data_IF_583779533569
#
_entry.id   IF_583779533569
#
_cell.length_a   1.000
_cell.length_b   1.000
_cell.length_c   1.000
_cell.angle_alpha   90.00
_cell.angle_beta   90.00
_cell.angle_gamma   90.00
#
_symmetry.space_group_name_H-M   'P 1'
#
loop_
_entity.id
_entity.type
_entity.pdbx_description
1 polymer ?
#
# COMPACT_ATOMS: atom_id res chain seq x y z
N UNK A 1 -9.71 -1.81 -3.54
CA UNK A 1 -8.87 -0.58 -3.82
C UNK A 1 -8.32 0.41 -3.00
N UNK A 2 -6.77 -0.51 -3.60
CA UNK A 2 -5.82 0.06 -2.79
C UNK A 2 -5.25 1.58 -2.91
N UNK A 3 -5.29 1.92 -1.82
CA UNK A 3 -4.22 3.49 -2.18
C UNK A 3 -3.02 3.28 -2.48
N UNK A 4 -2.24 4.18 -3.35
CA UNK A 4 -0.95 4.25 -3.64
C UNK A 4 -0.18 4.86 -2.42
N UNK A 5 0.55 4.50 -2.11
CA UNK A 5 1.43 5.11 -0.44
C UNK A 5 2.37 5.95 -1.39
N UNK A 6 2.62 6.56 -2.48
CA UNK A 6 3.29 7.57 -2.70
C UNK A 6 3.13 8.35 -3.33
N UNK A 7 1.75 8.46 -4.07
CA UNK A 7 0.85 9.72 -4.39
C UNK A 7 -0.62 9.76 -3.92
N UNK A 8 -0.89 8.79 -2.91
CA UNK A 8 -1.91 8.77 -2.06
C UNK A 8 -3.22 8.77 -2.73
N UNK A 9 -3.05 8.44 -4.20
CA UNK A 9 -4.40 8.17 -5.11
C UNK A 9 -5.01 6.76 -4.65
N UNK A 10 -6.39 6.57 -5.03
CA UNK A 10 -7.03 5.41 -5.45
C UNK A 10 -6.71 4.81 -6.30
N UNK A 11 -6.50 3.80 -6.12
CA UNK A 11 -5.99 2.27 -7.35
C UNK A 11 -7.15 1.26 -7.64
N UNK A 12 -7.41 1.05 -9.24
CA UNK A 12 -8.45 -0.14 -9.26
C UNK A 12 -7.36 -1.44 -8.67
N UNK A 13 -8.09 -2.78 -8.09
CA UNK A 13 -7.40 -3.66 -7.68
C UNK A 13 -6.33 -4.69 -8.77
N UNK A 14 -6.69 -4.50 -10.09
CA UNK A 14 -6.44 -4.31 -11.39
C UNK A 14 -5.14 -4.22 -11.43
N UNK A 15 -4.95 -3.07 -11.02
CA UNK A 15 -3.84 -2.03 -11.89
C UNK A 15 -2.36 -2.04 -10.98
N UNK A 16 -1.35 -2.96 -11.59
CA UNK A 16 -0.19 -3.23 -10.76
C UNK A 16 0.57 -1.85 -10.65
N UNK A 17 0.13 -0.98 -11.56
CA UNK A 17 1.15 0.26 -11.93
C UNK A 17 0.02 1.64 -11.36
N UNK A 18 0.18 2.12 -10.82
CA UNK A 18 -0.59 3.52 -10.64
C UNK A 18 -0.27 4.61 -11.75
N UNK A 19 -1.23 4.74 -12.07
CA UNK A 19 -1.57 5.55 -13.27
C UNK A 19 -1.00 7.07 -12.79
N UNK A 20 -0.69 7.92 -11.38
CA UNK A 20 -0.60 9.00 -11.48
C UNK A 20 0.87 9.10 -10.68
N UNK A 21 1.61 8.23 -10.36
CA UNK A 21 2.79 8.47 -10.15
C UNK A 21 3.63 7.47 -11.08
N UNK A 22 3.28 6.58 -11.77
CA UNK A 22 3.72 5.17 -12.23
C UNK A 22 4.55 4.58 -12.05
N UNK A 23 4.40 3.91 -10.84
CA UNK A 23 5.00 3.47 -9.99
C UNK A 23 4.50 1.75 -10.26
N UNK A 24 5.13 0.62 -10.36
CA UNK A 24 4.41 -0.53 -10.37
C UNK A 24 4.65 -0.72 -9.03
N UNK A 25 3.32 -1.61 -8.50
CA UNK A 25 3.50 -1.96 -7.35
C UNK A 25 2.60 -3.42 -7.29
N UNK A 26 4.03 -4.70 -6.48
CA UNK A 26 3.47 -6.07 -6.63
C UNK A 26 3.05 -6.78 -5.72
N UNK A 27 2.90 -5.86 -4.22
CA UNK A 27 2.44 -6.54 -3.22
C UNK A 27 1.18 -5.63 -2.84
N UNK A 28 0.04 -6.22 -2.82
CA UNK A 28 -1.14 -5.97 -1.46
C UNK A 28 -0.91 -5.97 -0.62
N UNK A 29 -1.37 -5.06 0.58
CA UNK A 29 -0.80 -5.35 2.39
C UNK A 29 -2.06 -4.28 2.35
N UNK A 30 -3.52 -5.24 3.45
CA UNK A 30 -4.15 -4.62 4.29
C UNK A 30 -3.72 -4.03 5.97
N UNK A 31 -3.81 -2.99 6.11
CA UNK A 31 -3.43 -2.77 7.49
C UNK A 31 -4.50 -2.94 8.17
N UNK A 32 -4.00 -3.17 9.76
CA UNK A 32 -5.17 -4.31 10.23
C UNK A 32 -5.22 -2.69 11.61
N UNK A 33 -4.64 -1.72 11.34
CA UNK A 33 -4.66 -0.81 12.04
C UNK A 33 -5.75 0.33 11.99
N UNK A 34 -5.74 0.89 10.34
CA UNK A 34 -6.58 1.70 9.75
C UNK A 34 -7.21 0.74 8.80
N UNK A 35 -7.40 -0.77 8.45
CA UNK A 35 -8.58 -0.98 7.81
C UNK A 35 -7.86 -0.68 5.78
N UNK A 36 -7.19 0.13 5.89
CA UNK A 36 -6.81 0.57 4.63
C UNK A 36 -5.63 -0.29 3.74
N UNK A 37 -6.54 -0.57 2.55
CA UNK A 37 -5.71 -1.38 1.24
C UNK A 37 -4.73 -0.40 0.88
N UNK A 38 -3.41 -0.89 0.56
CA UNK A 38 -2.24 -0.30 -0.33
C UNK A 38 -1.46 -1.52 -0.85
N UNK A 39 -1.11 -0.76 -1.86
CA UNK A 39 0.03 -1.78 -2.56
C UNK A 39 1.24 -1.07 -2.49
N UNK A 40 2.54 -2.09 -2.17
CA UNK A 40 3.83 -1.76 -2.06
C UNK A 40 4.67 -2.49 -2.93
N UNK A 41 6.01 -1.31 -3.46
CA UNK A 41 7.18 -2.23 -4.69
C UNK A 41 8.05 -3.56 -3.54
N UNK A 42 8.03 -3.48 -2.25
CA UNK A 42 8.35 -4.02 -1.23
C UNK A 42 7.97 -4.13 0.26
N UNK A 43 8.70 -4.69 0.88
CA UNK A 43 7.91 -4.57 2.22
C UNK A 43 8.76 -3.63 3.22
N UNK A 44 7.02 -3.35 3.63
CA UNK A 44 6.77 -2.07 4.73
C UNK A 44 7.29 -2.06 5.81
N UNK A 45 7.99 -1.58 6.62
CA UNK A 45 8.29 -1.29 7.98
C UNK A 45 7.02 -0.82 8.66
N UNK A 46 6.54 0.52 8.16
CA UNK A 46 5.58 1.19 8.96
C UNK A 46 4.26 1.20 7.82
N UNK A 47 3.10 1.58 7.81
CA UNK A 47 2.06 1.40 7.04
C UNK A 47 1.99 2.83 6.82
N UNK A 48 1.99 3.34 5.56
CA UNK A 48 2.30 4.75 5.02
C UNK A 48 1.22 5.92 5.22
N UNK A 49 0.04 5.31 5.14
CA UNK A 49 -1.13 6.30 5.99
C UNK A 49 -1.45 6.36 7.55
N UNK A 50 -0.70 5.55 7.79
CA UNK A 50 -1.16 5.45 9.59
C UNK A 50 -0.44 5.29 10.74
N UNK A 51 0.93 5.13 9.67
CA UNK A 51 2.20 5.25 10.66
C UNK A 51 2.24 3.92 11.54
N UNK A 52 1.21 3.01 11.38
CA UNK A 52 1.55 1.70 12.15
C UNK A 52 2.82 0.69 12.11
N UNK A 53 3.19 0.05 12.96
CA UNK A 53 4.23 -0.88 12.32
C UNK A 53 3.77 -2.04 12.03
N UNK A 54 4.07 -1.85 11.03
CA UNK A 54 3.74 -3.31 10.20
C UNK A 54 4.96 -4.78 10.32
N UNK A 55 5.67 -4.28 10.94
CA UNK A 55 6.66 -5.78 11.15
C UNK A 55 6.12 -6.91 11.81
N UNK A 56 5.27 -6.56 12.61
CA UNK A 56 4.54 -7.60 13.68
C UNK A 56 3.19 -8.12 12.27
N UNK A 57 2.74 -7.47 11.34
CA UNK A 57 1.67 -7.65 10.36
C UNK A 57 2.32 -8.77 9.42
N UNK A 58 3.46 -8.54 9.30
CA UNK A 58 3.94 -9.29 7.62
C UNK A 58 4.59 -10.49 8.75
N UNK A 59 4.50 -11.53 9.67
CA UNK A 59 4.91 -12.09 9.82
C UNK A 59 3.85 -13.57 9.82
#
# INVERSE_FOLDING_TARGET
MPVCPYCQVEMDDDLDTCPNCGITMIYFFKCQRCGQEFATTGILKFCPLCDADLSEQMN
#
